data_IF_285594723762
#
_entry.id   IF_285594723762
#
_cell.length_a   1.000
_cell.length_b   1.000
_cell.length_c   1.000
_cell.angle_alpha   90.00
_cell.angle_beta   90.00
_cell.angle_gamma   90.00
#
_symmetry.space_group_name_H-M   'P 1'
#
loop_
_entity.id
_entity.type
_entity.pdbx_description
1 polymer ?
#
# COMPACT_ATOMS: atom_id res chain seq x y z
N UNK A 1 -20.12 -17.34 9.39
CA UNK A 1 -19.09 -17.15 8.71
C UNK A 1 -19.32 -17.99 7.10
N UNK A 2 -19.66 -16.51 6.15
CA UNK A 2 -20.41 -16.67 4.83
C UNK A 2 -19.07 -16.66 3.53
N UNK A 3 -19.48 -17.84 2.88
CA UNK A 3 -18.67 -17.52 1.56
C UNK A 3 -19.39 -17.24 0.48
N UNK A 4 -18.64 -16.09 -0.71
CA UNK A 4 -19.80 -15.90 -1.82
C UNK A 4 -19.34 -15.97 -2.65
N UNK A 5 -20.39 -17.23 -3.48
CA UNK A 5 -19.64 -17.87 -4.39
C UNK A 5 -20.12 -19.19 -4.34
N UNK A 6 -19.25 -19.76 -6.04
CA UNK A 6 -19.43 -21.13 -5.96
C UNK A 6 -17.84 -21.87 -5.85
N UNK A 7 -17.94 -23.01 -5.04
CA UNK A 7 -16.82 -23.86 -5.37
C UNK A 7 -15.96 -23.50 -4.31
N UNK A 8 -16.48 -22.93 -3.11
CA UNK A 8 -15.69 -22.42 -2.09
C UNK A 8 -15.38 -23.45 -0.81
N UNK A 9 -14.62 -23.40 0.02
CA UNK A 9 -13.91 -24.40 1.03
C UNK A 9 -13.32 -22.77 2.53
N UNK A 10 -13.51 -23.05 3.32
CA UNK A 10 -12.79 -22.31 4.42
C UNK A 10 -13.67 -21.16 4.59
N UNK A 11 -13.52 -19.56 5.09
CA UNK A 11 -13.93 -18.76 5.79
C UNK A 11 -13.96 -17.59 5.32
N UNK A 12 -15.10 -16.54 4.98
CA UNK A 12 -15.32 -15.45 4.55
C UNK A 12 -14.24 -15.71 3.37
N UNK A 13 -14.67 -16.16 1.97
CA UNK A 13 -14.39 -16.21 0.96
C UNK A 13 -14.67 -15.38 0.07
N UNK A 14 -14.60 -14.75 -1.13
CA UNK A 14 -15.62 -13.96 -2.17
C UNK A 14 -15.22 -14.28 -3.29
N UNK A 15 -16.05 -14.72 -4.23
CA UNK A 15 -15.64 -15.60 -5.39
C UNK A 15 -15.69 -17.36 -5.94
N UNK A 16 -15.73 -17.42 -6.78
CA UNK A 16 -15.58 -18.72 -7.25
C UNK A 16 -14.68 -19.98 -6.99
N UNK A 17 -14.30 -21.56 -7.10
CA UNK A 17 -12.95 -21.77 -7.10
C UNK A 17 -12.05 -21.47 -5.87
N UNK A 18 -12.42 -21.01 -4.28
CA UNK A 18 -11.68 -20.45 -3.64
C UNK A 18 -11.82 -21.28 -2.25
N UNK A 19 -10.43 -21.57 -1.75
CA UNK A 19 -9.75 -22.33 0.07
C UNK A 19 -9.03 -21.37 0.88
N UNK A 20 -9.34 -21.65 1.66
CA UNK A 20 -8.55 -20.22 3.26
C UNK A 20 -9.74 -19.23 3.81
N UNK A 21 -8.57 -18.30 3.54
CA UNK A 21 -9.13 -17.49 4.98
C UNK A 21 -9.16 -16.30 3.97
N UNK A 22 -10.24 -15.43 3.82
CA UNK A 22 -10.35 -13.69 3.37
C UNK A 22 -10.27 -13.99 2.36
N UNK A 23 -10.12 -14.81 0.94
CA UNK A 23 -9.50 -14.76 0.02
C UNK A 23 -10.73 -14.44 -0.98
N UNK A 24 -10.71 -12.95 -1.86
CA UNK A 24 -11.30 -12.27 -2.52
C UNK A 24 -11.03 -12.51 -4.01
N UNK A 25 -11.59 -12.98 -5.01
CA UNK A 25 -11.52 -13.14 -6.75
C UNK A 25 -11.42 -11.70 -7.20
N UNK A 26 -11.13 -11.63 -8.32
CA UNK A 26 -10.85 -10.48 -9.18
C UNK A 26 -11.88 -11.13 -10.67
N UNK A 27 -12.15 -12.08 -10.85
CA UNK A 27 -12.85 -13.00 -12.13
C UNK A 27 -14.55 -12.99 -11.27
N UNK A 28 -15.11 -12.91 -12.32
CA UNK A 28 -16.93 -13.28 -12.14
C UNK A 28 -17.25 -14.30 -11.03
N UNK A 29 -18.06 -14.15 -10.33
CA UNK A 29 -18.73 -14.85 -9.56
C UNK A 29 -19.14 -16.73 -10.18
N UNK A 30 -19.44 -16.75 -10.61
CA UNK A 30 -19.26 -18.27 -11.65
C UNK A 30 -17.80 -18.65 -13.01
N UNK A 31 -17.02 -17.92 -12.72
CA UNK A 31 -15.89 -18.26 -13.16
C UNK A 31 -14.77 -18.91 -11.94
N UNK A 32 -14.28 -20.10 -11.80
CA UNK A 32 -13.36 -20.45 -10.92
C UNK A 32 -11.89 -19.39 -10.98
N UNK A 33 -11.95 -18.93 -9.96
CA UNK A 33 -10.93 -17.90 -9.74
C UNK A 33 -9.34 -18.54 -9.11
N UNK A 34 -9.76 -19.92 -8.84
CA UNK A 34 -8.44 -20.55 -8.11
C UNK A 34 -7.95 -20.13 -7.35
N UNK A 35 -7.99 -19.40 -6.37
CA UNK A 35 -7.13 -18.76 -5.18
C UNK A 35 -7.30 -19.89 -3.95
N UNK A 36 -6.16 -19.95 -3.09
CA UNK A 36 -6.17 -20.60 -1.81
C UNK A 36 -5.10 -20.11 -0.87
N UNK A 37 -5.11 -20.26 0.51
CA UNK A 37 -4.16 -19.44 1.36
C UNK A 37 -5.00 -18.48 2.30
N UNK A 38 -4.34 -17.41 2.45
CA UNK A 38 -5.07 -16.65 3.78
C UNK A 38 -4.92 -14.89 2.86
N UNK A 39 -5.73 -13.67 3.00
CA UNK A 39 -6.42 -12.76 2.86
C UNK A 39 -5.47 -12.51 1.04
N UNK A 40 -5.87 -12.86 0.30
CA UNK A 40 -5.22 -13.03 -1.48
C UNK A 40 -6.65 -12.23 -1.74
N UNK A 41 -6.11 -11.56 -2.88
CA UNK A 41 -6.74 -10.76 -3.65
C UNK A 41 -6.53 -11.19 -5.64
N UNK A 42 -7.25 -11.88 -5.80
CA UNK A 42 -6.36 -12.04 -7.40
C UNK A 42 -7.49 -13.37 -8.20
N UNK A 43 -6.45 -13.84 -8.83
CA UNK A 43 -6.89 -15.14 -9.62
C UNK A 43 -5.52 -15.99 -9.74
N UNK A 44 -6.00 -17.16 -9.62
CA UNK A 44 -4.52 -18.80 -9.89
C UNK A 44 -3.39 -17.77 -9.00
N UNK A 45 -3.75 -18.03 -7.77
CA UNK A 45 -3.14 -17.11 -7.08
C UNK A 45 -3.10 -17.86 -5.50
N UNK A 46 -1.92 -18.27 -4.88
CA UNK A 46 -1.49 -18.94 -3.70
C UNK A 46 -0.44 -17.91 -3.01
N UNK A 47 -1.00 -18.36 -1.56
CA UNK A 47 -0.33 -17.36 -0.51
C UNK A 47 -0.76 -16.67 0.31
N UNK A 48 -0.43 -15.57 0.73
CA UNK A 48 -0.35 -14.82 2.32
C UNK A 48 -0.95 -13.54 1.96
N UNK A 49 -1.69 -12.43 2.41
CA UNK A 49 -1.82 -11.45 2.21
C UNK A 49 -1.31 -10.80 0.54
N UNK A 50 -1.38 -11.90 -0.24
CA UNK A 50 -1.04 -11.19 -2.03
C UNK A 50 -1.93 -10.89 -2.63
N UNK A 51 -1.73 -10.06 -3.83
CA UNK A 51 -2.95 -9.58 -4.72
C UNK A 51 -2.02 -10.15 -6.22
N UNK A 52 -2.64 -10.38 -6.94
CA UNK A 52 -2.50 -9.99 -8.53
C UNK A 52 -3.62 -11.83 -9.09
N UNK A 53 -1.98 -12.12 -9.99
CA UNK A 53 -2.33 -13.31 -10.96
C UNK A 53 -1.62 -13.96 -10.66
N UNK A 54 -1.42 -15.25 -11.05
CA UNK A 54 0.30 -16.24 -10.96
C UNK A 54 1.45 -15.78 -11.48
N UNK A 55 1.27 -14.38 -12.68
CA UNK A 55 2.52 -13.97 -13.18
C UNK A 55 2.47 -12.71 -12.63
N UNK A 56 1.87 -11.77 -11.44
CA UNK A 56 1.96 -10.43 -10.97
C UNK A 56 1.42 -10.77 -10.04
N UNK A 57 2.05 -11.20 -8.98
CA UNK A 57 2.22 -11.56 -7.62
C UNK A 57 2.51 -10.53 -6.69
N UNK A 58 1.82 -9.72 -6.23
CA UNK A 58 2.59 -8.98 -4.99
C UNK A 58 1.98 -8.76 -3.62
N UNK A 59 2.66 -8.84 -2.79
CA UNK A 59 2.09 -9.21 -1.54
C UNK A 59 1.82 -7.81 -1.08
N UNK A 60 0.64 -7.49 -0.46
CA UNK A 60 -0.64 -6.40 0.11
C UNK A 60 -0.40 -6.76 1.87
N UNK A 61 0.73 -5.86 2.16
CA UNK A 61 1.32 -6.05 3.70
C UNK A 61 1.34 -4.42 4.37
N UNK A 62 0.63 -3.84 4.94
CA UNK A 62 0.65 -3.31 6.20
C UNK A 62 0.75 -3.12 7.27
N UNK A 63 1.44 -2.80 8.14
CA UNK A 63 1.83 -2.90 9.34
C UNK A 63 1.87 -1.29 10.53
N UNK A 64 0.23 -1.50 10.86
CA UNK A 64 0.05 -0.50 11.11
C UNK A 64 -1.59 -0.14 11.20
N UNK A 65 -2.80 0.82 12.01
CA UNK A 65 -3.71 1.19 11.46
C UNK A 65 -3.82 2.09 10.06
N UNK A 66 -5.12 1.94 9.45
CA UNK A 66 -5.18 3.26 8.67
C UNK A 66 -4.56 3.79 7.47
N UNK A 67 -3.36 2.72 7.31
CA UNK A 67 -2.88 2.69 5.82
C UNK A 67 -3.19 2.13 4.39
N UNK A 68 -3.04 3.18 3.63
CA UNK A 68 -4.10 2.67 2.13
C UNK A 68 -2.44 2.33 1.21
N UNK A 69 -2.17 1.37 0.07
CA UNK A 69 -1.44 1.68 -0.35
C UNK A 69 -1.04 0.36 0.38
N UNK A 70 0.65 -0.07 -0.24
CA UNK A 70 1.31 -1.33 0.29
C UNK A 70 2.61 -1.24 1.26
N UNK A 71 3.11 -2.04 1.99
CA UNK A 71 4.49 -1.65 2.78
C UNK A 71 4.82 -0.77 3.70
N UNK A 72 3.75 -0.36 4.14
CA UNK A 72 3.45 1.11 4.81
C UNK A 72 3.96 0.02 5.96
N UNK A 73 4.50 1.28 7.08
CA UNK A 73 4.69 0.88 8.57
C UNK A 73 4.69 1.75 9.25
N UNK A 74 3.27 1.96 10.15
CA UNK A 74 2.86 3.12 10.76
C UNK A 74 1.50 3.16 11.06
N UNK A 75 0.88 4.82 10.70
CA UNK A 75 0.02 5.06 10.75
C UNK A 75 -0.73 5.98 9.99
N UNK A 76 -1.56 5.87 9.45
CA UNK A 76 -2.34 6.48 8.17
C UNK A 76 -1.63 6.91 7.12
N UNK A 77 -0.45 6.13 6.72
CA UNK A 77 0.08 6.70 5.91
C UNK A 77 -0.62 6.70 4.31
N UNK A 78 -0.86 7.12 3.20
CA UNK A 78 -1.52 7.37 2.06
C UNK A 78 -0.08 6.84 0.74
N UNK A 79 0.01 5.68 0.11
CA UNK A 79 1.08 5.43 -0.87
C UNK A 79 1.81 4.10 -0.36
N UNK A 80 3.08 4.02 -0.84
CA UNK A 80 3.96 2.67 -0.95
C UNK A 80 5.08 3.23 -0.16
N UNK A 81 5.07 2.01 0.41
CA UNK A 81 6.40 2.09 1.27
C UNK A 81 7.16 3.31 1.93
N UNK A 82 6.19 3.77 3.12
CA UNK A 82 6.05 4.77 3.77
C UNK A 82 6.39 4.05 5.32
N UNK A 83 7.27 4.69 6.00
CA UNK A 83 7.76 4.24 7.67
C UNK A 83 7.13 5.69 8.02
N UNK A 84 6.54 5.37 8.81
CA UNK A 84 5.75 6.32 9.95
C UNK A 84 4.30 6.72 9.92
N UNK A 85 3.87 7.67 10.16
CA UNK A 85 2.73 8.20 10.13
C UNK A 85 2.59 9.52 9.55
N UNK A 86 1.24 9.23 8.86
CA UNK A 86 0.79 10.58 7.70
C UNK A 86 1.56 10.88 6.68
N UNK A 87 1.91 10.36 5.80
CA UNK A 87 3.10 10.35 5.14
C UNK A 87 2.06 10.32 4.07
N UNK A 88 1.81 11.24 2.40
CA UNK A 88 0.80 10.86 1.56
C UNK A 88 2.13 10.90 0.29
N UNK A 89 2.40 9.43 -0.22
CA UNK A 89 2.92 9.86 -1.44
C UNK A 89 4.16 8.13 -1.38
N UNK A 90 5.23 8.02 -1.93
CA UNK A 90 5.56 6.74 -1.65
C UNK A 90 7.33 7.44 -1.19
N UNK A 91 7.83 6.11 -0.34
CA UNK A 91 9.41 5.86 -0.29
C UNK A 91 9.21 7.14 1.09
N UNK A 92 8.08 7.29 1.73
CA UNK A 92 8.65 8.43 2.90
C UNK A 92 8.92 7.60 4.63
N UNK A 93 9.88 8.52 4.73
CA UNK A 93 10.62 7.83 6.14
C UNK A 93 10.34 9.64 6.84
N UNK A 94 9.52 9.14 8.38
CA UNK A 94 8.90 9.46 9.30
C UNK A 94 7.63 10.46 9.03
N UNK A 95 7.30 11.31 9.88
CA UNK A 95 6.18 12.13 10.05
C UNK A 95 5.88 13.27 8.96
N UNK A 96 4.09 13.14 8.33
CA UNK A 96 3.76 14.29 7.84
C UNK A 96 4.14 14.85 6.29
N UNK A 97 4.94 13.45 5.75
CA UNK A 97 5.76 13.97 4.34
C UNK A 97 4.69 14.13 3.70
N UNK A 98 4.70 15.05 2.31
CA UNK A 98 3.78 14.86 1.22
C UNK A 98 4.82 15.04 0.32
N UNK A 99 4.81 14.03 -1.07
CA UNK A 99 5.28 13.88 -1.98
C UNK A 99 6.09 12.14 -1.49
N UNK A 100 7.37 12.52 -2.22
CA UNK A 100 8.22 11.13 -2.57
C UNK A 100 9.59 11.25 -2.02
N UNK A 101 9.51 9.81 -1.15
CA UNK A 101 11.43 10.06 -1.00
C UNK A 101 11.85 10.54 0.27
N UNK A 102 10.62 11.64 0.47
CA UNK A 102 11.67 12.46 1.60
C UNK A 102 11.66 11.71 3.49
N UNK A 103 12.79 12.17 4.11
CA UNK A 103 13.40 11.62 4.94
C UNK A 103 12.81 12.55 6.50
N UNK A 104 12.15 12.45 7.15
CA UNK A 104 12.04 13.38 8.47
C UNK A 104 10.78 13.32 8.65
N UNK A 105 10.06 15.28 8.95
CA UNK A 105 9.03 15.41 9.27
C UNK A 105 8.25 16.96 8.56
N UNK A 106 7.41 16.80 8.25
CA UNK A 106 6.83 17.46 7.36
C UNK A 106 7.30 17.83 5.87
N UNK A 107 8.04 17.23 5.64
CA UNK A 107 8.33 17.48 4.14
C UNK A 107 7.57 18.00 2.73
N UNK A 108 7.72 18.70 2.33
CA UNK A 108 6.78 18.95 1.04
C UNK A 108 7.50 18.93 -0.28
N UNK A 109 7.50 17.66 -1.15
CA UNK A 109 8.21 17.28 -2.25
C UNK A 109 9.13 15.99 -2.59
N UNK A 110 9.87 15.91 -3.57
CA UNK A 110 10.61 14.93 -3.11
C UNK A 110 12.18 15.08 -3.05
N UNK A 111 12.28 13.70 -2.56
CA UNK A 111 14.37 13.87 -1.92
C UNK A 111 14.15 14.45 -0.83
N UNK A 112 13.74 15.23 0.15
CA UNK A 112 13.81 16.00 1.06
C UNK A 112 14.07 15.36 2.27
N UNK A 113 15.38 16.25 2.98
CA UNK A 113 15.73 14.88 4.07
C UNK A 113 15.62 16.55 5.36
N UNK A 114 15.40 16.30 6.50
CA UNK A 114 14.88 17.26 7.74
C UNK A 114 13.91 18.00 7.71
N UNK A 115 13.67 18.65 8.47
CA UNK A 115 12.29 19.75 8.89
C UNK A 115 11.48 20.34 8.25
N UNK A 116 9.88 20.25 7.63
CA UNK A 116 9.57 21.89 7.38
C UNK A 116 10.15 21.52 5.86
N UNK A 117 10.83 20.87 5.10
CA UNK A 117 11.05 21.83 3.89
C UNK A 117 10.31 21.58 2.48
N UNK A 118 9.91 22.47 1.66
CA UNK A 118 9.32 22.29 0.95
C UNK A 118 9.89 23.70 -0.79
N UNK A 119 9.58 23.37 -1.72
CA UNK A 119 9.56 23.52 -2.70
C UNK A 119 9.13 25.80 -2.54
N UNK A 120 9.68 26.11 -3.20
CA UNK A 120 9.30 27.89 -3.57
C UNK A 120 7.99 28.00 -4.48
N UNK A 121 7.00 28.24 -4.50
CA UNK A 121 6.11 28.97 -5.14
C UNK A 121 4.95 27.67 -5.43
N UNK A 122 5.06 27.23 -6.77
CA UNK A 122 3.85 26.11 -7.24
C UNK A 122 4.75 25.06 -7.56
N UNK A 123 5.98 25.04 -6.96
CA UNK A 123 6.82 23.82 -7.79
C UNK A 123 7.21 22.62 -6.36
N UNK A 124 7.44 21.72 -6.60
CA UNK A 124 7.93 21.15 -5.39
C UNK A 124 8.96 20.82 -5.36
N UNK A 125 9.29 20.89 -3.80
CA UNK A 125 10.75 20.92 -3.55
C UNK A 125 11.81 19.86 -3.62
N UNK A 126 12.77 19.83 -4.55
CA UNK A 126 13.61 18.95 -4.80
C UNK A 126 15.31 18.57 -3.93
N UNK A 127 15.40 17.60 -3.00
CA UNK A 127 16.60 17.87 -2.72
C UNK A 127 17.02 18.21 -1.60
N UNK A 128 16.04 19.44 -1.30
CA UNK A 128 16.50 20.35 0.28
C UNK A 128 16.98 19.54 1.40
N UNK A 129 18.31 19.80 1.94
CA UNK A 129 18.27 18.77 3.27
C UNK A 129 18.63 19.97 4.55
N UNK A 130 17.72 20.30 5.03
CA UNK A 130 18.08 20.90 6.73
C UNK A 130 16.47 21.34 7.38
N UNK A 131 16.61 22.67 7.56
CA UNK A 131 15.57 22.79 8.48
C UNK A 131 14.37 24.12 7.84
N UNK A 132 13.38 24.31 7.28
CA UNK A 132 12.58 25.23 6.65
C UNK A 132 12.98 25.40 5.09
N UNK A 133 14.12 24.97 4.54
CA UNK A 133 14.27 25.40 3.38
C UNK A 133 13.20 25.56 2.15
N UNK A 134 13.42 26.46 1.66
CA UNK A 134 12.19 27.07 0.16
C UNK A 134 12.84 26.57 -1.01
N UNK A 135 13.35 26.20 -1.74
CA UNK A 135 13.70 25.55 -2.63
C UNK A 135 13.87 24.53 -3.68
N UNK A 136 13.59 25.05 -4.66
CA UNK A 136 14.19 23.66 -6.09
C UNK A 136 15.52 23.90 -7.00
N UNK A 137 16.07 23.00 -6.60
CA UNK A 137 17.12 22.47 -7.45
C UNK A 137 16.58 23.18 -9.11
#
# INVERSE_FOLDING_TARGET
VVNVGTLSSGVLNVGSGISGLYNTAIVGLGTPALVSGAGNVGQQLSGVLAAGTALTQSPIINLGLADVGNYNLGLGNVGDFNLGAANLGDLNLGLGNIGNANVGFGNIGHGNVGFGNSGLGAALGIGNIGLGNAGST
#
